data_IF_177566830572
#
_entry.id   IF_177566830572
#
_cell.length_a   1.000
_cell.length_b   1.000
_cell.length_c   1.000
_cell.angle_alpha   90.00
_cell.angle_beta   90.00
_cell.angle_gamma   90.00
#
_symmetry.space_group_name_H-M   'P 1'
#
loop_
_entity.id
_entity.type
_entity.pdbx_description
1 polymer ?
#
# COMPACT_ATOMS: atom_id res chain seq x y z
N UNK A 1 12.49 11.25 -14.61
CA UNK A 1 11.62 11.28 -15.53
C UNK A 1 11.34 12.76 -15.54
N UNK A 2 11.09 13.66 -16.85
CA UNK A 2 10.69 14.92 -16.79
C UNK A 2 9.36 14.94 -16.25
N UNK A 3 9.08 15.48 -15.33
CA UNK A 3 7.64 15.82 -14.95
C UNK A 3 7.16 17.31 -16.04
N UNK A 4 6.29 17.17 -16.25
CA UNK A 4 5.27 18.49 -16.74
C UNK A 4 4.86 19.03 -15.42
N UNK A 5 5.03 20.03 -14.93
CA UNK A 5 4.30 21.10 -14.00
C UNK A 5 2.81 21.23 -14.81
N UNK A 6 1.67 21.11 -13.76
CA UNK A 6 0.61 22.21 -14.60
C UNK A 6 0.43 23.03 -15.16
N UNK A 7 1.16 24.00 -14.29
CA UNK A 7 1.46 25.38 -15.22
C UNK A 7 1.42 25.34 -16.48
N UNK A 8 2.66 24.32 -16.85
CA UNK A 8 3.16 23.90 -18.31
C UNK A 8 2.39 23.17 -19.02
N UNK A 9 1.72 22.66 -18.78
CA UNK A 9 0.27 21.94 -19.62
C UNK A 9 -0.34 23.09 -19.97
N UNK A 10 -1.27 24.06 -19.06
CA UNK A 10 -2.13 24.93 -19.06
C UNK A 10 -1.60 25.92 -20.03
N UNK A 11 -0.32 26.39 -20.11
CA UNK A 11 -0.33 27.42 -21.00
C UNK A 11 0.25 26.56 -22.51
N UNK A 12 0.58 25.29 -22.41
CA UNK A 12 0.34 24.83 -23.69
C UNK A 12 -0.87 24.70 -24.38
N UNK A 13 -1.70 24.24 -23.78
CA UNK A 13 -3.37 24.28 -23.92
C UNK A 13 -3.91 25.21 -24.43
N UNK A 14 -3.58 26.60 -24.02
CA UNK A 14 -3.68 27.65 -24.13
C UNK A 14 -3.56 28.12 -25.01
N UNK A 15 -2.31 27.99 -25.45
CA UNK A 15 -1.16 28.68 -26.35
C UNK A 15 -1.66 27.87 -27.89
N UNK A 16 -2.03 26.87 -27.58
CA UNK A 16 -2.54 26.36 -29.12
C UNK A 16 -4.14 26.32 -28.86
N UNK A 17 -4.42 26.40 -28.39
CA UNK A 17 -6.23 26.87 -28.43
C UNK A 17 -6.32 28.08 -28.98
N UNK A 18 -5.58 29.23 -28.28
CA UNK A 18 -5.26 30.68 -29.15
C UNK A 18 -5.51 30.47 -30.72
N UNK A 19 -4.09 30.06 -30.90
CA UNK A 19 -4.02 29.48 -32.36
C UNK A 19 -4.70 28.94 -33.22
N UNK A 20 -5.70 28.08 -32.72
CA UNK A 20 -6.55 27.19 -33.55
C UNK A 20 -7.64 28.10 -33.62
N UNK A 21 -8.10 29.18 -32.30
CA UNK A 21 -9.07 29.86 -32.54
C UNK A 21 -8.72 31.22 -33.79
N UNK A 22 -7.52 31.65 -33.89
CA UNK A 22 -7.20 32.82 -34.80
C UNK A 22 -7.31 32.09 -36.48
N UNK A 23 -7.09 30.99 -36.42
CA UNK A 23 -7.02 30.27 -37.98
C UNK A 23 -8.47 30.32 -37.80
N UNK A 24 -9.28 30.03 -37.33
CA UNK A 24 -10.28 29.52 -37.73
C UNK A 24 -10.86 31.11 -38.07
N UNK A 25 -11.31 31.81 -36.98
CA UNK A 25 -11.33 33.16 -37.54
C UNK A 25 -10.97 34.01 -38.54
N UNK A 26 -9.06 33.80 -39.36
CA UNK A 26 -8.73 34.09 -40.29
C UNK A 26 -9.61 33.29 -41.67
N UNK A 27 -9.72 31.91 -41.62
CA UNK A 27 -10.20 31.11 -42.77
C UNK A 27 -11.71 31.73 -43.11
N UNK A 28 -12.56 32.10 -42.16
CA UNK A 28 -14.05 32.43 -42.27
C UNK A 28 -14.00 34.11 -42.80
N UNK A 29 -12.94 34.54 -42.10
CA UNK A 29 -12.78 36.04 -42.89
C UNK A 29 -12.73 36.14 -44.11
N UNK A 30 -11.20 35.09 -44.63
CA UNK A 30 -11.01 34.89 -45.93
C UNK A 30 -12.28 34.76 -46.80
N UNK A 31 -13.26 33.99 -46.46
CA UNK A 31 -14.44 33.52 -47.24
C UNK A 31 -15.38 34.08 -47.39
N UNK A 32 -15.84 34.84 -46.17
CA UNK A 32 -17.23 35.47 -45.99
C UNK A 32 -16.67 37.00 -46.00
N UNK A 33 -15.40 37.56 -45.92
CA UNK A 33 -15.25 39.37 -45.88
C UNK A 33 -16.01 40.06 -44.87
N UNK A 34 -16.88 39.30 -43.78
CA UNK A 34 -17.66 39.60 -42.51
C UNK A 34 -16.74 39.34 -41.57
N UNK A 35 -15.89 40.48 -40.96
CA UNK A 35 -15.36 40.36 -39.75
C UNK A 35 -16.05 40.07 -38.14
N UNK A 36 -17.35 40.77 -38.34
CA UNK A 36 -18.48 40.27 -37.05
C UNK A 36 -18.43 38.71 -36.73
N UNK A 37 -18.30 38.14 -38.24
CA UNK A 37 -19.21 36.74 -38.64
C UNK A 37 -18.04 35.99 -38.23
N UNK A 38 -16.80 36.16 -38.92
CA UNK A 38 -15.49 35.41 -38.27
C UNK A 38 -15.22 35.18 -36.99
N UNK A 39 -15.46 36.21 -35.85
CA UNK A 39 -15.63 36.71 -34.92
C UNK A 39 -16.31 36.15 -34.12
N UNK A 40 -17.50 36.02 -33.87
CA UNK A 40 -18.91 35.08 -33.15
C UNK A 40 -18.40 33.77 -33.53
N UNK A 41 -17.78 33.36 -34.92
CA UNK A 41 -18.00 31.92 -35.14
C UNK A 41 -16.66 31.40 -34.25
N UNK A 42 -15.48 32.21 -34.40
CA UNK A 42 -14.34 31.86 -33.56
C UNK A 42 -14.71 31.93 -31.68
N UNK A 43 -15.60 32.67 -31.65
CA UNK A 43 -16.00 32.37 -29.83
C UNK A 43 -16.77 30.96 -29.73
N UNK A 44 -18.33 31.24 -30.41
CA UNK A 44 -18.62 30.25 -30.84
C UNK A 44 -18.32 28.63 -30.85
N UNK A 45 -16.54 28.35 -31.53
CA UNK A 45 -15.97 27.41 -31.85
C UNK A 45 -15.31 27.18 -30.34
N UNK A 46 -14.76 27.73 -29.67
CA UNK A 46 -13.70 27.68 -28.21
C UNK A 46 -15.03 27.51 -27.00
N UNK A 47 -16.25 27.49 -27.29
CA UNK A 47 -17.61 27.34 -25.75
C UNK A 47 -17.69 26.37 -26.24
N UNK A 48 -17.99 25.83 -28.00
CA UNK A 48 -18.34 24.19 -28.19
C UNK A 48 -17.10 23.54 -27.83
N UNK A 49 -16.23 23.64 -28.08
CA UNK A 49 -15.24 22.89 -28.22
C UNK A 49 -14.73 22.64 -26.53
N UNK A 50 -14.96 23.66 -26.43
CA UNK A 50 -14.88 23.38 -24.20
C UNK A 50 -16.09 22.73 -23.68
N UNK A 51 -17.14 22.69 -23.99
CA UNK A 51 -18.53 21.86 -23.65
C UNK A 51 -17.99 20.18 -24.07
N UNK A 52 -17.82 20.10 -25.89
CA UNK A 52 -17.31 18.74 -26.17
C UNK A 52 -16.36 17.81 -25.54
N UNK A 53 -15.09 18.95 -25.12
CA UNK A 53 -13.81 18.22 -24.32
C UNK A 53 -14.34 17.95 -23.29
N UNK A 54 -15.22 19.00 -22.22
CA UNK A 54 -15.91 18.80 -20.95
C UNK A 54 -16.74 17.22 -20.81
N UNK A 55 -17.55 16.88 -22.14
CA UNK A 55 -18.45 15.79 -22.05
C UNK A 55 -17.62 14.53 -22.62
N UNK A 56 -16.80 14.84 -23.13
CA UNK A 56 -15.77 13.67 -23.68
C UNK A 56 -14.99 13.32 -22.50
N UNK A 57 -14.66 14.14 -21.71
CA UNK A 57 -13.65 13.76 -20.50
C UNK A 57 -14.73 13.01 -19.41
N UNK A 58 -15.90 13.22 -19.01
CA UNK A 58 -17.18 13.07 -18.33
C UNK A 58 -17.18 11.39 -18.91
N UNK A 59 -17.25 11.07 -20.04
CA UNK A 59 -17.43 9.95 -20.85
C UNK A 59 -16.24 8.57 -20.65
N UNK A 60 -15.09 9.51 -20.86
CA UNK A 60 -13.61 8.61 -21.01
C UNK A 60 -13.57 8.28 -19.49
N UNK A 61 -13.83 9.08 -18.33
CA UNK A 61 -13.88 9.06 -16.65
C UNK A 61 -15.00 7.80 -16.50
N UNK A 62 -16.19 7.31 -17.02
CA UNK A 62 -16.12 6.14 -16.77
C UNK A 62 -16.19 4.91 -17.53
N UNK A 63 -15.42 5.18 -18.88
CA UNK A 63 -14.70 3.90 -19.22
C UNK A 63 -13.28 3.54 -18.74
N UNK A 64 -13.25 2.31 -18.98
CA UNK A 64 -12.21 1.48 -17.54
C UNK A 64 -11.10 1.16 -18.78
N UNK A 65 -11.32 1.53 -20.07
CA UNK A 65 -10.28 1.08 -21.01
C UNK A 65 -9.01 1.54 -20.51
N UNK A 66 -7.88 0.95 -20.58
CA UNK A 66 -6.61 1.48 -20.31
C UNK A 66 -5.98 1.88 -18.85
N UNK A 67 -7.23 1.68 -18.56
CA UNK A 67 -7.03 1.92 -16.64
C UNK A 67 -6.36 0.21 -16.04
N UNK A 68 -5.12 0.28 -15.64
CA UNK A 68 -4.73 -0.63 -15.16
C UNK A 68 -4.61 -0.73 -13.04
N UNK A 69 -5.83 -1.55 -12.59
CA UNK A 69 -5.50 -1.49 -11.34
C UNK A 69 -4.62 -2.33 -10.79
N UNK A 70 -3.82 -1.46 -9.74
CA UNK A 70 -2.92 -2.44 -8.77
C UNK A 70 -3.49 -3.11 -8.08
N UNK A 71 -3.47 -4.20 -7.53
CA UNK A 71 -4.08 -5.21 -6.73
C UNK A 71 -3.24 -4.66 -4.89
N UNK A 72 -4.46 -4.27 -4.79
CA UNK A 72 -3.95 -3.62 -2.99
C UNK A 72 -3.92 -5.33 -2.15
N UNK A 73 -3.86 -5.44 -1.15
CA UNK A 73 -3.36 -6.66 -0.32
C UNK A 73 -3.03 -6.31 1.17
N UNK A 74 -2.96 -7.18 2.16
CA UNK A 74 -2.24 -7.27 3.16
C UNK A 74 -1.45 -8.25 2.93
N UNK A 75 0.07 -7.77 3.66
CA UNK A 75 1.29 -8.48 3.84
C UNK A 75 1.53 -8.34 5.39
N UNK A 76 1.28 -9.73 6.12
CA UNK A 76 1.53 -9.74 7.24
C UNK A 76 2.38 -10.60 7.70
N UNK A 77 3.33 -9.94 8.48
CA UNK A 77 4.42 -9.97 9.00
C UNK A 77 4.07 -10.94 10.33
N UNK A 78 4.07 -11.82 10.64
CA UNK A 78 4.58 -12.82 11.96
C UNK A 78 5.37 -13.56 12.81
N UNK A 79 5.35 -13.50 13.88
CA UNK A 79 6.49 -14.10 14.75
C UNK A 79 6.49 -13.52 15.75
N UNK A 80 8.05 -14.26 16.37
CA UNK A 80 8.95 -14.14 18.06
C UNK A 80 9.25 -13.04 18.54
N UNK A 81 8.84 -11.98 19.63
CA UNK A 81 9.88 -10.83 19.39
C UNK A 81 11.30 -10.37 19.50
N UNK A 82 11.62 -9.81 18.40
CA UNK A 82 12.99 -9.71 18.14
C UNK A 82 13.14 -10.83 17.18
N UNK A 83 12.08 -11.36 16.50
CA UNK A 83 12.83 -12.62 15.41
C UNK A 83 13.15 -11.88 13.86
N UNK A 84 13.43 -10.78 13.79
CA UNK A 84 13.32 -9.59 12.81
C UNK A 84 12.16 -9.39 11.37
N UNK A 85 10.91 -9.73 11.94
CA UNK A 85 9.54 -9.35 11.15
C UNK A 85 9.90 -7.73 10.71
N UNK A 86 10.35 -6.45 11.59
CA UNK A 86 9.71 -5.03 11.50
C UNK A 86 10.61 -4.70 10.58
N UNK A 87 11.96 -5.55 10.42
CA UNK A 87 13.19 -5.15 9.55
C UNK A 87 13.20 -5.76 8.36
N UNK A 88 12.54 -6.75 7.79
CA UNK A 88 11.96 -7.64 6.90
C UNK A 88 10.33 -6.51 6.34
N UNK A 89 9.51 -6.18 7.09
CA UNK A 89 8.29 -5.72 7.01
C UNK A 89 8.95 -3.94 6.14
N UNK A 90 9.99 -3.83 6.69
CA UNK A 90 10.58 -1.97 6.30
C UNK A 90 11.20 -2.08 5.28
N UNK A 91 12.56 -3.25 4.85
CA UNK A 91 12.65 -3.37 3.35
C UNK A 91 11.99 -3.47 2.73
N UNK A 92 10.60 -3.99 2.60
CA UNK A 92 9.53 -5.10 1.64
C UNK A 92 8.99 -3.48 1.16
N UNK A 93 8.72 -2.60 2.47
CA UNK A 93 8.02 -1.20 2.21
C UNK A 93 8.76 -0.72 1.63
N UNK A 94 10.09 -0.30 1.97
CA UNK A 94 10.48 0.80 1.28
C UNK A 94 10.47 0.27 -0.80
N UNK A 95 10.85 -1.46 -0.86
CA UNK A 95 11.35 -1.93 -2.30
C UNK A 95 9.83 -1.48 -3.01
N UNK A 96 8.57 -1.36 -2.50
CA UNK A 96 7.28 -1.56 -3.06
C UNK A 96 6.77 0.37 -2.93
N UNK A 97 7.44 0.90 -2.05
CA UNK A 97 7.61 2.82 -1.85
C UNK A 97 8.27 3.19 -3.18
N UNK A 98 9.41 2.93 -3.77
CA UNK A 98 10.33 2.75 -4.98
C UNK A 98 9.44 3.22 -5.77
N UNK A 99 8.58 2.31 -6.16
CA UNK A 99 8.27 1.62 -7.56
C UNK A 99 6.63 2.65 -7.20
N UNK A 100 6.51 3.69 -6.52
CA UNK A 100 5.72 4.85 -6.79
C UNK A 100 4.24 4.07 -6.01
N UNK A 101 3.95 3.03 -5.83
CA UNK A 101 3.17 2.16 -5.45
C UNK A 101 2.48 2.96 -3.75
N UNK A 102 0.92 2.82 -3.94
CA UNK A 102 0.44 3.17 -2.79
C UNK A 102 0.75 2.11 -1.39
N UNK A 103 1.56 2.57 -0.56
CA UNK A 103 1.72 1.53 0.22
C UNK A 103 1.68 2.45 1.76
N UNK A 104 1.26 1.56 2.70
CA UNK A 104 1.25 2.08 3.95
C UNK A 104 2.08 0.62 5.25
N UNK A 105 2.67 1.33 5.92
CA UNK A 105 3.53 0.38 6.71
C UNK A 105 2.71 0.28 8.36
N UNK A 106 2.13 -0.47 8.46
CA UNK A 106 1.79 -0.81 9.67
C UNK A 106 2.32 -1.56 11.15
N UNK A 107 3.01 -1.26 11.87
CA UNK A 107 3.52 -2.30 13.50
C UNK A 107 2.60 -2.00 14.74
N UNK A 108 2.82 -3.05 15.19
CA UNK A 108 2.33 -2.74 16.22
C UNK A 108 2.67 -1.59 17.44
N UNK A 109 3.91 -1.62 17.15
CA UNK A 109 4.19 -0.31 18.52
C UNK A 109 3.52 1.35 17.84
N UNK A 110 3.28 1.06 16.51
CA UNK A 110 2.63 2.51 16.18
C UNK A 110 1.10 2.79 16.40
N UNK A 111 0.67 1.72 15.74
CA UNK A 111 -1.17 1.70 16.34
C UNK A 111 -1.29 0.94 17.82
N UNK A 112 -0.41 0.40 18.63
CA UNK A 112 -1.19 0.04 20.00
C UNK A 112 -1.51 1.18 20.46
N UNK A 113 -0.37 1.81 20.92
CA UNK A 113 -0.79 3.72 21.55
C UNK A 113 -2.53 4.27 21.37
N UNK A 114 -2.87 3.83 19.61
CA UNK A 114 -4.46 4.46 19.12
C UNK A 114 -5.61 3.89 19.80
N UNK A 115 -5.23 2.68 20.27
CA UNK A 115 -6.72 1.56 20.49
C UNK A 115 -6.62 2.02 22.15
N UNK A 116 -7.83 2.14 22.67
CA UNK A 116 -8.07 1.21 23.48
C UNK A 116 -7.68 0.10 24.55
N UNK A 117 -7.46 -0.31 25.51
CA UNK A 117 -7.28 -1.33 26.15
C UNK A 117 -6.11 -2.25 25.57
N UNK A 118 -4.88 -1.70 25.61
CA UNK A 118 -3.67 -2.09 25.46
C UNK A 118 -2.47 -3.06 25.71
N UNK A 119 -3.03 -3.41 27.10
CA UNK A 119 -2.33 -4.47 27.63
C UNK A 119 -1.83 -5.78 26.74
N UNK A 120 -1.70 -6.89 27.51
CA UNK A 120 -0.42 -7.34 26.89
C UNK A 120 -1.06 -9.20 27.64
N UNK A 121 -2.19 -8.77 27.93
CA UNK A 121 -3.05 -10.03 28.38
C UNK A 121 -3.54 -11.12 27.09
N UNK A 122 -3.40 -12.27 27.36
CA UNK A 122 -4.24 -12.92 25.98
C UNK A 122 -5.12 -12.76 25.32
N UNK A 123 -5.98 -12.13 26.08
CA UNK A 123 -7.23 -11.15 25.61
C UNK A 123 -7.20 -9.77 24.69
N UNK A 124 -6.57 -9.34 25.83
CA UNK A 124 -5.99 -7.94 25.06
C UNK A 124 -5.24 -8.06 23.50
N UNK A 125 -4.06 -8.52 23.70
CA UNK A 125 -3.37 -9.36 22.44
C UNK A 125 -4.48 -9.72 21.84
N UNK A 126 -5.36 -10.78 21.77
CA UNK A 126 -5.98 -10.78 20.36
C UNK A 126 -6.83 -9.77 20.14
N UNK A 127 -7.44 -8.93 20.91
CA UNK A 127 -8.15 -7.16 20.81
C UNK A 127 -7.36 -6.67 19.93
N UNK A 128 -6.54 -6.23 20.37
CA UNK A 128 -6.00 -5.86 19.34
C UNK A 128 -5.34 -6.05 18.00
N UNK A 129 -5.05 -7.51 17.82
CA UNK A 129 -4.91 -7.97 16.55
C UNK A 129 -5.94 -7.94 15.90
N UNK A 130 -7.15 -8.08 16.69
CA UNK A 130 -8.59 -8.23 15.29
C UNK A 130 -8.92 -6.58 15.60
N UNK A 131 -8.65 -5.39 15.70
CA UNK A 131 -8.20 -4.14 15.91
C UNK A 131 -7.88 -3.63 14.70
N UNK A 132 -6.23 -4.27 14.63
CA UNK A 132 -5.56 -4.30 13.55
C UNK A 132 -5.61 -4.68 12.23
N UNK A 133 -6.20 -5.80 12.23
CA UNK A 133 -7.00 -6.74 11.09
C UNK A 133 -7.79 -5.58 10.54
N UNK A 134 -8.72 -4.74 11.27
CA UNK A 134 -9.71 -4.32 10.55
C UNK A 134 -9.24 -3.06 9.55
N UNK A 135 -8.31 -2.25 10.81
CA UNK A 135 -7.78 -1.45 9.86
C UNK A 135 -7.04 -1.82 8.83
N UNK A 136 -6.04 -2.61 8.32
CA UNK A 136 -5.40 -3.27 7.45
C UNK A 136 -6.18 -3.55 6.66
N UNK A 137 -7.49 -4.05 6.43
CA UNK A 137 -8.58 -4.30 5.46
C UNK A 137 -9.19 -3.41 4.86
N UNK A 138 -9.53 -2.23 6.11
CA UNK A 138 -9.74 -0.99 5.45
C UNK A 138 -9.23 -0.22 4.19
N UNK A 139 -7.83 -0.53 4.82
CA UNK A 139 -6.83 0.25 3.88
C UNK A 139 -6.68 -0.63 2.76
N UNK A 140 -6.37 -2.21 2.48
CA UNK A 140 -6.69 -2.91 1.65
C UNK A 140 -7.97 -2.30 0.37
N UNK A 141 -9.07 -2.36 0.73
CA UNK A 141 -10.20 -1.95 0.37
C UNK A 141 -10.26 -0.72 -0.16
N UNK A 142 -9.41 0.25 0.37
CA UNK A 142 -8.91 1.56 -0.17
C UNK A 142 -8.02 1.30 -1.26
N UNK A 143 -7.28 0.47 -1.84
CA UNK A 143 -6.76 0.45 -2.59
C UNK A 143 -4.81 0.86 -2.48
N UNK A 144 -4.29 0.56 -0.92
CA UNK A 144 -3.85 1.02 -0.26
C UNK A 144 -2.90 -0.59 -0.41
N UNK A 145 -1.59 -1.01 -0.45
CA UNK A 145 -0.93 -2.00 -0.11
C UNK A 145 -0.71 -2.17 0.89
N UNK A 146 -0.86 -2.91 1.98
CA UNK A 146 -0.62 -2.58 3.61
C UNK A 146 0.58 -3.61 3.92
N UNK A 147 1.74 -3.55 4.23
CA UNK A 147 2.50 -4.18 5.38
C UNK A 147 2.84 -4.20 6.52
N UNK A 148 2.16 -5.51 7.02
CA UNK A 148 1.73 -4.73 8.60
C UNK A 148 2.76 -6.23 9.23
N UNK A 149 3.19 -5.85 10.20
CA UNK A 149 4.50 -6.28 11.06
C UNK A 149 3.51 -6.25 12.77
N UNK A 150 3.24 -7.48 13.09
CA UNK A 150 2.69 -8.07 14.73
C UNK A 150 3.36 -9.31 14.94
N UNK A 151 3.55 -9.36 16.34
CA UNK A 151 4.07 -10.50 16.66
C UNK A 151 3.13 -11.57 16.59
N UNK A 152 1.54 -11.02 17.04
CA UNK A 152 0.44 -11.98 16.44
C UNK A 152 -0.04 -13.53 17.23
N UNK A 153 0.31 -14.08 18.33
CA UNK A 153 1.13 -15.10 18.65
C UNK A 153 -0.21 -16.20 18.22
N UNK A 154 -1.09 -15.59 18.24
CA UNK A 154 -2.53 -16.62 18.65
C UNK A 154 -3.22 -16.75 17.51
N UNK A 155 -3.34 -17.95 16.73
CA UNK A 155 -3.40 -18.49 15.39
C UNK A 155 -5.18 -17.50 15.34
N UNK A 156 -5.98 -17.45 15.74
CA UNK A 156 -7.24 -17.06 15.93
C UNK A 156 -7.15 -15.79 15.54
N UNK A 157 -6.83 -15.13 16.06
CA UNK A 157 -6.37 -13.40 15.93
C UNK A 157 -6.08 -13.58 14.17
N UNK A 158 -5.02 -14.15 13.92
CA UNK A 158 -4.59 -14.54 11.83
C UNK A 158 -5.72 -14.27 11.52
N UNK A 159 -6.02 -15.86 12.03
CA UNK A 159 -7.34 -15.95 10.98
C UNK A 159 -8.56 -15.11 10.84
N UNK A 160 -8.74 -14.35 12.17
CA UNK A 160 -10.22 -13.26 11.87
C UNK A 160 -9.20 -12.08 11.28
N UNK A 161 -8.31 -11.86 11.18
CA UNK A 161 -7.58 -10.97 10.44
C UNK A 161 -7.47 -10.94 8.80
N UNK A 162 -7.38 -12.26 8.75
CA UNK A 162 -7.02 -13.05 7.26
C UNK A 162 -8.73 -12.87 6.34
N UNK A 163 -9.94 -13.19 7.36
CA UNK A 163 -11.11 -13.04 6.83
C UNK A 163 -11.36 -12.06 6.52
N UNK A 164 -10.93 -10.62 6.62
CA UNK A 164 -11.19 -9.42 6.96
C UNK A 164 -11.20 -8.49 5.58
N UNK A 165 -9.61 -9.10 4.93
CA UNK A 165 -8.85 -8.53 3.89
C UNK A 165 -9.48 -9.71 2.43
N UNK A 166 -9.37 -9.06 1.02
CA UNK A 166 -10.11 -9.61 -0.30
C UNK A 166 -8.57 -10.54 -0.01
N UNK A 167 -7.16 -10.01 0.14
CA UNK A 167 -6.00 -10.84 -0.80
C UNK A 167 -4.65 -10.05 0.98
N UNK A 168 -5.08 -11.71 1.00
CA UNK A 168 -3.91 -11.58 2.58
C UNK A 168 -2.89 -12.16 2.37
N UNK A 169 -1.82 -11.80 2.63
CA UNK A 169 -0.12 -12.65 2.59
C UNK A 169 0.14 -13.23 3.98
N UNK A 170 0.24 -13.80 4.53
CA UNK A 170 0.98 -14.11 5.67
C UNK A 170 2.66 -14.61 5.73
N UNK A 171 3.15 -13.85 5.98
CA UNK A 171 4.64 -14.02 6.12
C UNK A 171 4.93 -14.53 7.53
N UNK A 172 5.54 -15.63 8.08
CA UNK A 172 6.15 -16.15 9.32
C UNK A 172 7.35 -16.41 9.25
N UNK A 173 7.68 -15.37 10.26
CA UNK A 173 9.35 -15.31 10.55
C UNK A 173 9.77 -16.06 11.61
N UNK A 174 10.24 -17.29 11.11
CA UNK A 174 10.55 -18.65 11.57
C UNK A 174 11.67 -18.26 12.27
N UNK A 175 11.58 -17.32 13.22
CA UNK A 175 13.36 -17.20 13.99
C UNK A 175 13.50 -18.25 15.29
N UNK A 176 14.23 -18.73 15.73
CA UNK A 176 14.09 -19.59 16.49
C UNK A 176 14.50 -18.76 18.06
N UNK A 177 13.71 -19.32 18.80
CA UNK A 177 13.89 -18.92 20.05
C UNK A 177 14.84 -18.01 20.71
N UNK A 178 16.33 -19.21 20.83
CA UNK A 178 17.54 -19.24 20.99
C UNK A 178 18.08 -17.83 20.45
N UNK A 179 17.60 -17.73 19.01
CA UNK A 179 18.20 -16.37 18.03
C UNK A 179 17.59 -14.88 18.57
N UNK A 180 16.16 -15.33 18.70
CA UNK A 180 15.56 -14.29 18.93
C UNK A 180 16.08 -13.74 20.21
N UNK A 181 16.42 -14.03 21.23
CA UNK A 181 16.73 -13.69 22.55
C UNK A 181 18.59 -13.31 22.63
N UNK A 182 19.33 -14.15 21.73
CA UNK A 182 21.14 -13.37 21.46
C UNK A 182 20.52 -11.97 20.50
N UNK A 183 19.73 -11.69 19.96
CA UNK A 183 19.36 -10.66 19.17
C UNK A 183 18.47 -9.19 19.81
N UNK A 184 18.00 -9.60 20.70
CA UNK A 184 16.96 -8.79 21.53
C UNK A 184 17.81 -7.77 22.48
N UNK A 185 18.62 -6.93 22.10
CA UNK A 185 19.38 -5.69 22.26
C UNK A 185 18.46 -4.78 23.59
N UNK A 186 17.07 -4.83 23.24
CA UNK A 186 16.54 -4.35 25.05
C UNK A 186 16.15 -5.11 26.22
N UNK A 187 16.85 -6.46 26.34
CA UNK A 187 16.83 -7.51 26.98
C UNK A 187 15.09 -7.51 27.47
N UNK A 188 14.17 -7.43 26.66
CA UNK A 188 12.74 -7.97 26.66
C UNK A 188 12.76 -9.60 27.22
N UNK A 189 13.26 -10.56 26.43
CA UNK A 189 13.10 -11.63 27.12
C UNK A 189 14.07 -12.12 28.41
N UNK A 190 15.18 -11.27 28.84
CA UNK A 190 15.86 -11.36 29.81
C UNK A 190 14.69 -11.33 31.24
N UNK A 191 13.96 -9.61 30.75
CA UNK A 191 12.90 -9.25 31.75
C UNK A 191 11.83 -10.60 31.82
N UNK A 192 11.47 -10.73 31.24
CA UNK A 192 10.58 -11.61 30.94
C UNK A 192 10.77 -13.03 31.85
N UNK A 193 12.19 -13.75 31.78
CA UNK A 193 12.43 -14.61 32.15
C UNK A 193 12.82 -14.28 33.58
N UNK A 194 13.07 -13.25 34.13
CA UNK A 194 13.09 -12.64 35.91
C UNK A 194 11.57 -12.72 36.03
N UNK A 195 10.66 -12.70 35.24
CA UNK A 195 9.30 -12.43 36.01
C UNK A 195 8.67 -10.67 35.64
N UNK A 196 9.21 -9.86 35.43
CA UNK A 196 9.13 -8.99 35.07
C UNK A 196 8.00 -8.44 34.12
N UNK A 197 7.73 -9.29 32.77
CA UNK A 197 6.74 -9.08 32.12
C UNK A 197 6.40 -10.62 31.92
N UNK A 198 5.27 -10.84 32.83
CA UNK A 198 4.28 -12.14 32.40
C UNK A 198 3.21 -11.83 31.07
N UNK A 199 3.29 -13.09 30.61
CA UNK A 199 3.16 -12.81 28.99
C UNK A 199 3.05 -13.03 28.08
N UNK A 200 4.85 -13.09 28.34
CA UNK A 200 5.54 -12.96 27.30
C UNK A 200 5.84 -14.11 26.30
N UNK A 201 5.17 -13.68 24.80
CA UNK A 201 4.95 -14.99 23.89
C UNK A 201 6.51 -15.64 23.76
N UNK A 202 6.53 -16.78 23.48
CA UNK A 202 8.11 -17.96 23.28
C UNK A 202 8.53 -17.93 25.05
N UNK A 203 8.11 -17.27 25.85
CA UNK A 203 8.85 -17.65 27.40
C UNK A 203 7.39 -18.45 28.21
N UNK A 204 6.35 -17.29 28.37
CA UNK A 204 4.91 -18.32 29.41
C UNK A 204 4.24 -18.22 28.21
N UNK A 205 3.68 -18.09 27.04
CA UNK A 205 3.24 -18.46 25.78
C UNK A 205 3.60 -18.93 24.96
N UNK A 206 2.67 -19.94 24.45
CA UNK A 206 3.24 -20.32 22.93
C UNK A 206 2.79 -19.48 22.27
N UNK A 207 3.72 -19.42 20.89
CA UNK A 207 3.55 -19.07 19.41
C UNK A 207 2.81 -19.78 18.65
N UNK A 208 1.61 -19.64 18.20
CA UNK A 208 1.10 -20.74 17.61
C UNK A 208 1.37 -20.42 15.78
N UNK A 209 1.83 -20.96 15.11
CA UNK A 209 2.13 -20.69 13.83
C UNK A 209 0.97 -21.31 13.07
N UNK A 210 0.69 -20.21 11.66
CA UNK A 210 -0.11 -20.96 10.82
C UNK A 210 0.28 -22.39 10.46
N UNK A 211 -0.71 -22.81 10.23
CA UNK A 211 -0.09 -24.46 9.24
C UNK A 211 0.28 -24.30 8.04
N UNK A 212 -0.49 -23.23 7.26
CA UNK A 212 -0.59 -22.74 5.73
C UNK A 212 -0.14 -21.14 5.75
N UNK A 213 1.22 -21.08 6.32
CA UNK A 213 1.46 -19.33 5.99
C UNK A 213 1.51 -19.30 4.41
N UNK A 214 1.60 -18.46 3.66
CA UNK A 214 1.95 -17.91 2.34
C UNK A 214 3.59 -18.14 1.90
N UNK A 215 4.18 -17.99 2.92
CA UNK A 215 5.74 -16.97 2.83
C UNK A 215 6.11 -17.88 4.81
N UNK A 216 7.36 -18.56 4.89
CA UNK A 216 7.69 -18.94 5.70
C UNK A 216 9.61 -18.08 5.44
N UNK A 217 9.98 -17.76 6.57
CA UNK A 217 11.45 -17.14 6.22
C UNK A 217 11.75 -17.39 7.64
N UNK A 218 13.41 -18.19 7.51
CA UNK A 218 14.17 -18.42 8.66
C UNK A 218 15.28 -17.30 8.14
N UNK A 219 15.64 -16.53 9.52
CA UNK A 219 16.58 -15.75 9.65
C UNK A 219 17.94 -16.25 10.37
N UNK A 220 18.01 -17.57 10.98
CA UNK A 220 18.59 -18.35 11.26
C UNK A 220 19.60 -19.00 9.79
N UNK A 221 18.70 -19.19 8.92
CA UNK A 221 19.53 -19.77 7.64
C UNK A 221 19.72 -19.04 5.97
N UNK A 222 19.38 -18.24 6.44
CA UNK A 222 19.14 -16.92 5.06
C UNK A 222 19.21 -15.68 5.35
N UNK A 223 20.06 -14.56 4.94
CA UNK A 223 19.73 -13.39 4.78
C UNK A 223 18.68 -12.33 4.58
N UNK A 224 18.57 -11.07 5.16
CA UNK A 224 17.88 -10.61 5.81
C UNK A 224 17.34 -9.88 3.91
N UNK A 225 18.11 -10.01 3.32
CA UNK A 225 18.09 -9.79 1.79
C UNK A 225 17.63 -10.72 1.21
N UNK A 226 17.83 -11.60 1.27
CA UNK A 226 17.59 -13.04 0.40
C UNK A 226 16.23 -12.75 0.89
N UNK A 227 15.56 -13.84 2.04
CA UNK A 227 14.15 -13.14 3.05
C UNK A 227 13.68 -12.35 2.59
N UNK A 228 14.05 -10.99 2.24
CA UNK A 228 13.23 -9.63 1.05
C UNK A 228 12.80 -10.23 -0.27
N UNK A 229 13.72 -10.93 -0.82
CA UNK A 229 14.02 -11.14 -2.30
C UNK A 229 13.05 -11.83 -2.54
N UNK A 230 12.72 -13.60 -1.35
CA UNK A 230 11.81 -14.34 -1.71
C UNK A 230 10.14 -13.85 -1.99
N UNK A 231 10.00 -12.88 -0.70
CA UNK A 231 9.08 -12.29 -0.41
C UNK A 231 8.61 -11.58 -1.80
N UNK A 232 8.99 -10.44 -2.08
CA UNK A 232 8.74 -9.94 -3.33
C UNK A 232 8.90 -10.98 -4.57
N UNK A 233 9.52 -11.69 -4.95
CA UNK A 233 9.44 -12.67 -5.71
C UNK A 233 7.81 -12.99 -5.89
N UNK A 234 7.85 -13.55 -4.67
CA UNK A 234 6.26 -14.24 -4.51
C UNK A 234 5.39 -13.26 -4.78
N UNK A 235 4.95 -12.25 -4.54
CA UNK A 235 3.97 -11.37 -4.42
C UNK A 235 4.42 -10.21 -5.90
N UNK A 236 5.53 -10.17 -6.91
CA UNK A 236 5.72 -10.33 -8.13
C UNK A 236 4.59 -11.44 -9.18
N UNK A 237 4.82 -12.76 -8.53
CA UNK A 237 4.06 -13.88 -9.28
C UNK A 237 3.05 -13.77 -9.06
N UNK A 238 2.56 -14.44 -7.50
CA UNK A 238 1.23 -14.30 -7.15
C UNK A 238 0.38 -13.53 -7.28
N UNK A 239 0.48 -12.06 -6.76
CA UNK A 239 -0.22 -10.95 -6.69
C UNK A 239 -0.14 -10.30 -7.76
N UNK A 240 1.10 -9.38 -8.07
CA UNK A 240 0.96 -8.91 -9.37
C UNK A 240 0.88 -9.43 -10.53
N UNK A 241 1.16 -10.84 -10.66
CA UNK A 241 1.47 -11.48 -11.61
C UNK A 241 2.12 -11.28 -13.26
N UNK A 242 3.38 -10.66 -12.62
CA UNK A 242 4.31 -10.44 -13.39
C UNK A 242 4.48 -8.94 -14.07
N UNK A 243 3.18 -8.05 -13.06
CA UNK A 243 3.08 -6.91 -13.71
C UNK A 243 3.75 -5.60 -13.82
N UNK A 244 4.71 -6.02 -12.31
CA UNK A 244 5.66 -5.20 -12.11
C UNK A 244 7.10 -5.95 -11.80
#
# INVERSE_FOLDING_TARGET
MQYETHRRSILKAISWRTWATITTAIIVFIFTGEFALALTVGLLEVVAKMGLYFMHERLWQRIRYGKREIPSFVLWFTGLPASGKKELAEKVFNQLKEKELKVERIDGRDVRPLFPETGFSPEEVNRHIRRAGHLCAMLEKNGVIVVASFVSPFRESREFARGLAKQFVEVHVDTSLSECEKRDDKGHYAKARVGEYHDFPGIHLDYEPSPFPEITVTLDRQSSDDAVSEIVTYLRKQIFKGKI
#
